data_IF_408528159709
#
_entry.id   IF_408528159709
#
_cell.length_a   1.000
_cell.length_b   1.000
_cell.length_c   1.000
_cell.angle_alpha   90.00
_cell.angle_beta   90.00
_cell.angle_gamma   90.00
#
_symmetry.space_group_name_H-M   'P 1'
#
loop_
_entity.id
_entity.type
_entity.pdbx_description
1 polymer ?
#
# COMPACT_ATOMS: atom_id res chain seq x y z
N UNK A 1 -0.73 -2.88 19.62
CA UNK A 1 -2.57 -2.80 20.49
C UNK A 1 -3.38 -2.98 19.62
N UNK A 2 -3.74 -3.85 20.38
CA UNK A 2 -5.53 -4.50 19.40
C UNK A 2 -6.46 -3.11 19.21
N UNK A 3 -6.92 -2.46 18.59
CA UNK A 3 -7.87 -1.69 18.57
C UNK A 3 -9.29 -2.88 18.74
N UNK A 4 -9.31 -2.67 19.89
CA UNK A 4 -10.75 -3.48 20.74
C UNK A 4 -11.95 -2.51 19.98
N UNK A 5 -12.44 -1.84 19.17
CA UNK A 5 -13.41 -1.67 19.14
C UNK A 5 -14.89 -2.49 19.58
N UNK A 6 -15.32 -2.56 20.54
CA UNK A 6 -16.52 -3.52 20.82
C UNK A 6 -17.84 -3.14 19.92
N UNK A 7 -17.65 -3.77 18.78
CA UNK A 7 -18.57 -3.84 17.74
C UNK A 7 -20.08 -4.82 18.60
N UNK A 8 -20.86 -4.41 18.92
CA UNK A 8 -22.10 -5.45 19.03
C UNK A 8 -21.49 -6.42 17.33
N UNK A 9 -21.40 -7.68 17.91
CA UNK A 9 -21.78 -8.42 16.54
C UNK A 9 -23.27 -8.95 16.05
N UNK A 10 -23.33 -9.00 14.70
CA UNK A 10 -24.86 -8.96 14.67
C UNK A 10 -25.14 -10.86 15.17
N UNK A 11 -26.23 -10.80 15.13
CA UNK A 11 -26.80 -12.65 15.38
C UNK A 11 -25.73 -13.71 14.60
N UNK A 12 -25.54 -13.77 13.16
CA UNK A 12 -25.46 -14.28 12.34
C UNK A 12 -23.95 -14.44 12.77
N UNK A 13 -23.18 -13.49 12.98
CA UNK A 13 -21.24 -12.92 13.36
C UNK A 13 -21.45 -13.97 14.81
N UNK A 14 -22.04 -13.71 15.54
CA UNK A 14 -22.43 -14.57 16.90
C UNK A 14 -22.08 -15.92 16.82
N UNK A 15 -22.99 -16.20 16.21
CA UNK A 15 -23.23 -17.79 15.35
C UNK A 15 -21.55 -18.54 15.04
N UNK A 16 -21.60 -17.66 13.95
CA UNK A 16 -20.00 -17.74 13.08
C UNK A 16 -18.69 -18.14 14.26
N UNK A 17 -18.96 -16.57 15.24
CA UNK A 17 -17.63 -16.46 16.11
C UNK A 17 -17.92 -17.77 16.75
N UNK A 18 -18.89 -18.14 17.67
CA UNK A 18 -18.88 -18.67 18.55
C UNK A 18 -18.33 -20.23 18.43
N UNK A 19 -19.27 -20.55 16.89
CA UNK A 19 -19.81 -22.11 16.90
C UNK A 19 -19.13 -22.64 15.42
N UNK A 20 -18.38 -21.64 14.59
CA UNK A 20 -17.99 -21.91 13.34
C UNK A 20 -18.60 -21.89 12.09
N UNK A 21 -18.26 -22.16 10.96
CA UNK A 21 -18.49 -22.40 9.56
C UNK A 21 -20.31 -23.18 9.38
N UNK A 22 -19.59 -24.85 9.82
CA UNK A 22 -20.16 -25.27 10.00
C UNK A 22 -22.16 -25.21 10.45
N UNK A 23 -22.08 -24.74 11.58
CA UNK A 23 -23.36 -24.57 12.64
C UNK A 23 -23.84 -23.10 12.03
N UNK A 24 -22.80 -22.25 11.61
CA UNK A 24 -23.65 -20.59 10.94
C UNK A 24 -24.52 -21.50 9.63
N UNK A 25 -23.85 -22.23 8.59
CA UNK A 25 -24.26 -22.39 7.42
C UNK A 25 -25.74 -23.32 8.07
N UNK A 26 -25.76 -24.58 8.98
CA UNK A 26 -27.01 -25.44 9.52
C UNK A 26 -27.93 -24.14 10.21
N UNK A 27 -27.88 -23.41 11.20
CA UNK A 27 -28.36 -22.46 11.61
C UNK A 27 -29.20 -21.58 10.46
N UNK A 28 -28.05 -20.81 9.61
CA UNK A 28 -29.01 -19.84 8.37
C UNK A 28 -29.92 -20.96 7.56
N UNK A 29 -29.42 -22.05 7.16
CA UNK A 29 -30.51 -23.37 6.32
C UNK A 29 -31.54 -23.13 7.20
N UNK A 30 -31.50 -23.92 8.42
CA UNK A 30 -32.97 -23.85 9.41
C UNK A 30 -33.71 -22.33 9.42
N UNK A 31 -33.16 -21.34 9.47
CA UNK A 31 -33.99 -19.92 9.90
C UNK A 31 -34.60 -19.53 8.41
N UNK A 32 -33.57 -19.94 6.70
CA UNK A 32 -34.54 -19.94 5.71
C UNK A 32 -35.87 -20.75 5.73
N UNK A 33 -35.79 -21.78 6.52
CA UNK A 33 -36.89 -22.83 6.14
C UNK A 33 -38.00 -22.63 7.29
N UNK A 34 -37.66 -22.04 8.46
CA UNK A 34 -38.75 -21.49 9.39
C UNK A 34 -39.19 -20.03 9.18
N UNK A 35 -38.47 -19.00 8.80
CA UNK A 35 -38.93 -17.60 9.03
C UNK A 35 -38.21 -17.19 8.17
N UNK A 36 -37.90 -17.41 6.66
CA UNK A 36 -37.09 -16.46 5.18
C UNK A 36 -37.03 -14.92 6.06
N UNK A 37 -38.08 -14.26 6.22
CA UNK A 37 -37.89 -12.82 6.40
C UNK A 37 -36.94 -12.64 7.68
N UNK A 38 -36.84 -13.15 8.51
CA UNK A 38 -35.79 -13.18 9.62
C UNK A 38 -34.83 -13.50 9.21
N UNK A 39 -34.51 -14.00 8.30
CA UNK A 39 -33.58 -14.55 7.79
C UNK A 39 -32.64 -13.60 7.35
N UNK A 40 -33.85 -12.97 6.00
CA UNK A 40 -33.12 -11.73 5.18
C UNK A 40 -33.13 -10.50 6.39
N UNK A 41 -33.61 -10.31 7.06
CA UNK A 41 -33.39 -9.27 8.05
C UNK A 41 -32.12 -9.19 8.81
N UNK A 42 -31.46 -10.68 9.14
CA UNK A 42 -30.55 -10.69 9.94
C UNK A 42 -29.19 -10.77 9.09
N UNK A 43 -29.25 -11.35 7.14
CA UNK A 43 -28.41 -11.12 6.44
C UNK A 43 -28.38 -9.84 5.92
N UNK A 44 -29.11 -9.15 5.77
CA UNK A 44 -29.21 -7.36 5.62
C UNK A 44 -29.11 -6.63 6.54
N UNK A 45 -28.39 -7.19 8.12
CA UNK A 45 -27.79 -6.37 8.95
C UNK A 45 -26.71 -5.31 8.80
N UNK A 46 -26.79 -3.79 8.81
CA UNK A 46 -26.15 -3.19 8.21
C UNK A 46 -24.08 -3.72 9.00
N UNK A 47 -23.98 -4.10 9.75
CA UNK A 47 -23.20 -4.39 11.35
C UNK A 47 -22.48 -5.89 10.44
N UNK A 48 -23.24 -6.37 9.72
CA UNK A 48 -23.05 -7.88 9.35
C UNK A 48 -21.70 -7.79 8.74
N UNK A 49 -20.87 -8.59 9.53
CA UNK A 49 -19.02 -8.83 8.97
C UNK A 49 -19.41 -9.20 7.62
N UNK A 50 -18.26 -8.87 6.87
CA UNK A 50 -18.09 -9.43 4.76
C UNK A 50 -18.20 -11.23 5.18
N UNK A 51 -16.99 -11.53 5.72
CA UNK A 51 -16.94 -13.16 6.34
C UNK A 51 -18.02 -13.68 6.36
N UNK A 52 -19.12 -13.47 7.45
CA UNK A 52 -20.09 -14.08 7.49
C UNK A 52 -21.19 -14.35 6.30
N UNK A 53 -21.03 -13.39 5.52
CA UNK A 53 -21.94 -13.49 4.13
C UNK A 53 -21.17 -13.99 2.84
N UNK A 54 -19.68 -13.96 3.09
CA UNK A 54 -18.81 -14.78 2.15
C UNK A 54 -19.42 -16.35 2.41
N UNK A 55 -19.49 -17.10 3.83
CA UNK A 55 -19.58 -18.16 4.37
C UNK A 55 -20.73 -18.82 3.38
N UNK A 56 -21.93 -17.81 3.54
CA UNK A 56 -22.95 -18.31 3.87
C UNK A 56 -22.90 -17.85 1.87
N UNK A 57 -22.31 -17.25 0.86
CA UNK A 57 -22.58 -16.95 -0.32
C UNK A 57 -23.22 -18.05 -0.91
N UNK A 58 -23.17 -19.65 -1.00
CA UNK A 58 -23.55 -20.65 -1.61
C UNK A 58 -25.06 -21.26 -1.05
N UNK A 59 -25.66 -20.33 -0.08
CA UNK A 59 -26.74 -20.73 0.14
C UNK A 59 -27.96 -19.37 -0.70
N UNK A 60 -27.30 -18.32 -0.91
CA UNK A 60 -27.61 -17.20 -1.20
C UNK A 60 -28.08 -17.30 -2.68
N UNK A 61 -27.14 -18.67 -3.63
CA UNK A 61 -28.17 -18.43 -4.86
C UNK A 61 -29.22 -18.32 -4.96
N UNK A 62 -30.28 -18.71 -4.70
CA UNK A 62 -31.56 -18.53 -5.04
C UNK A 62 -32.04 -17.41 -5.61
N UNK A 63 -32.73 -16.81 -6.42
CA UNK A 63 -33.01 -15.93 -7.58
C UNK A 63 -33.94 -15.33 -6.39
N UNK A 64 -34.62 -15.84 -5.81
CA UNK A 64 -35.89 -15.11 -4.32
C UNK A 64 -35.00 -14.43 -3.64
N UNK A 65 -34.02 -14.90 -2.71
CA UNK A 65 -33.11 -14.52 -2.02
C UNK A 65 -32.14 -12.84 -2.19
N UNK A 66 -31.40 -13.72 -3.59
CA UNK A 66 -30.75 -12.39 -4.04
C UNK A 66 -31.73 -10.98 -4.18
N UNK A 67 -32.73 -11.19 -4.91
CA UNK A 67 -33.50 -9.81 -5.07
C UNK A 67 -33.80 -9.32 -3.76
N UNK A 68 -33.79 -9.88 -2.83
CA UNK A 68 -34.61 -9.47 -1.27
C UNK A 68 -32.89 -9.03 -0.58
N UNK A 69 -31.92 -8.90 -0.80
CA UNK A 69 -30.66 -8.69 -0.45
C UNK A 69 -30.29 -6.97 -0.29
N UNK A 70 -29.80 -6.84 0.35
CA UNK A 70 -29.36 -5.33 0.63
C UNK A 70 -28.27 -4.89 -0.91
N UNK A 71 -28.53 -3.70 -1.87
CA UNK A 71 -27.61 -3.66 -2.31
C UNK A 71 -25.83 -3.81 -2.46
N UNK A 72 -25.36 -3.51 -0.90
CA UNK A 72 -24.26 -3.55 -0.78
C UNK A 72 -24.19 -5.30 -0.76
N UNK A 73 -24.73 -6.37 -0.02
CA UNK A 73 -24.38 -7.45 -0.38
C UNK A 73 -24.76 -8.03 -1.66
N UNK A 74 -25.18 -7.56 -2.26
CA UNK A 74 -25.60 -8.11 -3.82
C UNK A 74 -24.72 -7.51 -4.64
N UNK A 75 -24.18 -6.45 -4.71
CA UNK A 75 -22.76 -6.06 -5.03
C UNK A 75 -21.50 -6.71 -4.50
N UNK A 76 -21.11 -6.93 -3.18
CA UNK A 76 -20.54 -8.24 -2.68
C UNK A 76 -20.17 -9.02 -3.23
N UNK A 77 -21.35 -9.97 -2.94
CA UNK A 77 -21.49 -11.46 -4.24
C UNK A 77 -21.21 -11.73 -5.08
N UNK A 78 -21.70 -10.47 -6.36
CA UNK A 78 -21.21 -10.37 -7.63
C UNK A 78 -19.97 -10.15 -7.72
N UNK A 79 -18.83 -8.92 -7.04
CA UNK A 79 -18.06 -9.51 -7.35
C UNK A 79 -17.05 -10.32 -6.32
N UNK A 80 -17.57 -11.13 -5.72
CA UNK A 80 -16.87 -12.50 -5.03
C UNK A 80 -17.08 -13.77 -6.06
N UNK A 81 -18.09 -13.60 -7.10
CA UNK A 81 -17.97 -14.61 -8.21
C UNK A 81 -17.45 -14.40 -9.45
N UNK A 82 -17.27 -12.57 -9.46
CA UNK A 82 -16.71 -12.02 -10.59
C UNK A 82 -14.82 -12.44 -10.53
N UNK A 83 -14.55 -12.68 -9.66
CA UNK A 83 -13.09 -12.43 -8.85
C UNK A 83 -12.94 -13.77 -8.84
N UNK A 84 -13.60 -14.81 -8.12
CA UNK A 84 -13.19 -16.05 -8.17
C UNK A 84 -13.43 -17.21 -9.56
N UNK A 85 -14.67 -16.79 -10.19
CA UNK A 85 -14.87 -17.59 -11.41
C UNK A 85 -13.99 -16.98 -12.58
N UNK A 86 -13.62 -15.82 -12.60
CA UNK A 86 -13.11 -15.31 -14.08
C UNK A 86 -11.52 -14.89 -13.91
N UNK A 87 -10.72 -15.67 -13.27
CA UNK A 87 -9.94 -15.63 -13.15
C UNK A 87 -8.95 -14.12 -12.31
N UNK A 88 -9.90 -13.81 -11.72
CA UNK A 88 -9.96 -11.77 -11.50
C UNK A 88 -9.82 -11.49 -12.05
N UNK A 89 -10.16 -11.43 -13.26
CA UNK A 89 -10.58 -9.79 -14.16
C UNK A 89 -12.56 -9.09 -13.82
N UNK A 90 -12.24 -8.13 -13.39
CA UNK A 90 -13.15 -7.07 -13.02
C UNK A 90 -13.73 -6.63 -14.13
N UNK A 91 -14.21 -7.06 -15.40
CA UNK A 91 -14.49 -6.88 -16.61
C UNK A 91 -15.23 -5.71 -17.43
N UNK A 92 -16.48 -5.39 -16.34
CA UNK A 92 -17.53 -5.49 -16.25
C UNK A 92 -18.16 -4.03 -15.64
N UNK A 93 -17.20 -3.09 -15.20
CA UNK A 93 -17.81 -1.72 -14.34
C UNK A 93 -17.53 -0.43 -15.36
N UNK A 94 -18.23 -0.80 -16.78
CA UNK A 94 -18.87 0.24 -17.35
C UNK A 94 -19.86 0.65 -17.04
N UNK A 95 -19.94 1.56 -15.54
CA UNK A 95 -21.22 2.21 -15.21
C UNK A 95 -20.69 3.95 -14.93
N UNK A 96 -20.91 4.90 -15.76
CA UNK A 96 -20.90 6.29 -15.83
C UNK A 96 -22.35 6.44 -14.70
N UNK A 97 -22.07 6.16 -13.95
CA UNK A 97 -23.16 6.93 -12.40
C UNK A 97 -22.07 6.90 -11.07
N UNK A 98 -22.39 8.05 -11.27
CA UNK A 98 -21.03 8.53 -9.53
C UNK A 98 -21.91 7.90 -8.53
N UNK A 99 -23.01 7.50 -8.32
CA UNK A 99 -23.91 7.10 -7.40
C UNK A 99 -23.27 5.14 -6.94
N UNK A 100 -23.42 4.82 -8.26
CA UNK A 100 -22.56 3.62 -8.03
C UNK A 100 -21.03 3.20 -7.97
N UNK A 101 -20.39 3.79 -8.27
CA UNK A 101 -19.17 4.12 -7.85
C UNK A 101 -18.96 4.37 -6.38
N UNK A 102 -19.71 5.33 -5.58
CA UNK A 102 -18.97 5.91 -3.97
C UNK A 102 -20.01 4.20 -3.15
N UNK A 103 -21.27 3.74 -4.19
CA UNK A 103 -21.46 2.50 -3.06
C UNK A 103 -20.48 0.99 -3.52
N UNK A 104 -19.91 0.90 -4.67
CA UNK A 104 -18.87 0.20 -5.13
C UNK A 104 -17.88 0.09 -3.87
N UNK A 105 -17.28 1.17 -3.97
CA UNK A 105 -16.35 1.73 -3.09
C UNK A 105 -16.16 1.69 -1.84
N UNK A 106 -17.82 1.96 -1.10
CA UNK A 106 -17.90 1.57 0.30
C UNK A 106 -17.72 0.21 0.12
N UNK A 107 -18.55 -0.51 -0.68
CA UNK A 107 -18.83 -1.84 -0.54
C UNK A 107 -17.44 -2.62 -0.19
N UNK A 108 -16.71 -2.41 -1.50
CA UNK A 108 -14.85 -3.12 -0.95
C UNK A 108 -14.67 -2.38 -0.14
N UNK A 109 -14.56 -1.43 0.88
CA UNK A 109 -14.30 -0.71 2.17
C UNK A 109 -15.01 -1.76 3.11
N UNK A 110 -15.94 -1.99 2.79
CA UNK A 110 -16.34 -3.03 4.17
C UNK A 110 -15.68 -4.21 3.87
N UNK A 111 -15.90 -4.71 2.61
CA UNK A 111 -15.58 -6.22 2.36
C UNK A 111 -13.55 -5.99 2.82
N UNK A 112 -13.40 -5.17 2.75
CA UNK A 112 -11.23 -5.66 3.40
C UNK A 112 -11.17 -4.94 4.85
N UNK A 113 -12.33 -3.86 5.35
CA UNK A 113 -12.08 -3.51 6.84
C UNK A 113 -12.59 -4.62 7.89
N UNK A 114 -13.86 -5.43 7.27
CA UNK A 114 -14.27 -6.97 8.46
C UNK A 114 -13.96 -8.13 7.42
N UNK A 115 -13.37 -8.35 6.53
CA UNK A 115 -12.73 -9.33 6.38
C UNK A 115 -11.63 -9.78 6.70
N UNK A 116 -10.53 -8.64 6.44
CA UNK A 116 -9.18 -8.43 7.37
C UNK A 116 -9.23 -9.25 8.53
N UNK A 117 -9.95 -9.59 9.10
CA UNK A 117 -9.80 -10.19 10.68
C UNK A 117 -10.27 -12.02 10.24
N UNK A 118 -10.19 -12.01 9.77
CA UNK A 118 -10.68 -13.79 9.36
C UNK A 118 -9.89 -13.76 7.63
N UNK A 119 -8.46 -13.06 7.90
CA UNK A 119 -7.85 -13.00 6.50
C UNK A 119 -7.32 -14.42 6.53
N UNK A 120 -7.01 -15.49 6.09
CA UNK A 120 -6.36 -16.74 5.79
C UNK A 120 -7.38 -17.67 6.03
N UNK A 121 -8.85 -17.59 6.12
CA UNK A 121 -9.82 -18.28 5.97
C UNK A 121 -9.90 -19.59 5.27
N UNK A 122 -9.57 -19.52 4.02
CA UNK A 122 -8.89 -20.14 2.81
C UNK A 122 -8.46 -19.56 1.63
N UNK A 123 -8.17 -20.07 0.77
CA UNK A 123 -7.62 -19.60 -0.67
C UNK A 123 -8.06 -18.65 -1.62
N UNK A 124 -9.68 -18.59 -1.50
CA UNK A 124 -10.70 -18.16 -1.89
C UNK A 124 -10.39 -17.02 -1.86
N UNK A 125 -10.95 -16.55 -0.17
CA UNK A 125 -10.86 -15.49 0.33
C UNK A 125 -9.63 -14.71 0.44
N UNK A 126 -8.70 -15.45 0.66
CA UNK A 126 -7.16 -14.28 0.38
C UNK A 126 -7.15 -14.16 -0.60
N UNK A 127 -7.50 -14.40 -2.13
CA UNK A 127 -7.26 -14.33 -3.77
C UNK A 127 -8.03 -12.69 -3.28
N UNK A 128 -9.86 -13.10 -2.87
CA UNK A 128 -10.64 -11.89 -3.17
C UNK A 128 -10.10 -10.82 -2.27
N UNK A 129 -9.66 -10.79 -0.89
CA UNK A 129 -9.09 -10.14 -0.32
C UNK A 129 -8.13 -9.37 -1.04
N UNK A 130 -6.82 -9.98 -1.80
CA UNK A 130 -5.92 -8.83 -2.41
C UNK A 130 -6.41 -8.33 -3.27
N UNK A 131 -7.36 -8.69 -4.25
CA UNK A 131 -7.85 -7.97 -5.13
C UNK A 131 -8.46 -7.00 -5.10
N UNK A 132 -9.58 -7.21 -3.84
CA UNK A 132 -10.14 -6.07 -3.43
C UNK A 132 -9.01 -4.82 -2.82
N UNK A 133 -7.83 -5.56 -2.22
CA UNK A 133 -6.82 -4.39 -2.31
C UNK A 133 -6.12 -3.94 -2.72
N UNK A 134 -5.88 -3.87 -4.20
CA UNK A 134 -5.75 -3.79 -5.25
C UNK A 134 -6.66 -2.79 -6.11
N UNK A 135 -7.87 -3.46 -6.14
CA UNK A 135 -8.72 -2.25 -6.59
C UNK A 135 -8.88 -1.09 -5.88
N UNK A 136 -9.16 -0.78 -4.27
CA UNK A 136 -8.99 0.06 -3.82
C UNK A 136 -7.44 1.29 -3.29
N UNK A 137 -6.84 0.67 -3.95
CA UNK A 137 -5.55 1.26 -3.53
C UNK A 137 -5.17 1.93 -5.21
N UNK A 138 -5.16 1.31 -6.29
CA UNK A 138 -4.81 1.37 -7.22
C UNK A 138 -5.96 2.24 -8.32
N UNK A 139 -7.32 2.01 -7.91
CA UNK A 139 -8.33 2.42 -8.57
C UNK A 139 -9.12 3.68 -7.88
N UNK A 140 -9.82 3.44 -6.72
CA UNK A 140 -9.92 4.38 -5.64
C UNK A 140 -9.68 5.63 -4.84
N UNK A 141 -7.63 4.91 -4.77
CA UNK A 141 -7.15 5.30 -4.32
C UNK A 141 -7.72 5.96 -3.00
N UNK A 142 -7.74 4.94 -2.20
CA UNK A 142 -8.03 4.59 -0.51
C UNK A 142 -7.08 4.26 -0.03
N UNK A 143 -5.69 5.11 0.56
CA UNK A 143 -4.74 5.27 0.93
C UNK A 143 -4.71 5.23 2.65
N UNK A 144 -6.16 6.10 3.06
CA UNK A 144 -6.53 5.08 4.80
C UNK A 144 -6.42 4.17 4.87
N UNK A 145 -6.32 3.32 4.16
CA UNK A 145 -6.50 1.75 4.37
C UNK A 145 -5.04 1.10 3.73
N UNK A 146 -4.17 1.89 3.66
CA UNK A 146 -2.48 1.47 3.87
C UNK A 146 -2.25 0.67 5.32
N UNK A 147 -2.68 1.02 6.76
CA UNK A 147 -2.04 0.54 7.55
C UNK A 147 -2.64 -0.90 7.86
N UNK A 148 -4.03 -1.04 7.78
CA UNK A 148 -4.55 -2.24 7.14
C UNK A 148 -4.02 -3.34 6.67
N UNK A 149 -3.82 -3.00 5.35
CA UNK A 149 -2.63 -3.87 4.54
C UNK A 149 -1.80 -4.07 4.88
N UNK A 150 -0.82 -3.26 5.48
CA UNK A 150 0.58 -3.20 6.03
C UNK A 150 0.17 -4.16 7.38
N UNK A 151 -0.74 -4.28 7.61
CA UNK A 151 -1.05 -5.37 8.87
C UNK A 151 -1.41 -6.45 8.41
N UNK A 152 -2.09 -6.83 7.07
CA UNK A 152 -2.30 -8.09 6.63
C UNK A 152 -0.75 -8.67 5.96
N UNK A 153 -0.57 -7.96 5.70
CA UNK A 153 1.15 -8.57 5.01
C UNK A 153 2.32 -9.30 6.19
N UNK A 154 2.19 -7.90 7.17
CA UNK A 154 2.82 -9.06 8.16
C UNK A 154 2.79 -9.94 8.68
N UNK A 155 0.71 -9.71 9.02
CA UNK A 155 0.40 -11.21 9.48
C UNK A 155 0.58 -12.69 8.67
N UNK A 156 0.19 -12.47 7.37
CA UNK A 156 0.56 -13.43 6.30
C UNK A 156 2.02 -13.46 6.68
N UNK A 157 2.50 -12.80 6.78
CA UNK A 157 4.30 -13.36 6.66
C UNK A 157 4.31 -14.01 7.81
N UNK A 158 4.12 -13.60 9.26
CA UNK A 158 4.35 -14.63 10.12
C UNK A 158 3.88 -15.55 9.89
N UNK A 159 2.57 -16.05 9.84
CA UNK A 159 1.88 -17.40 9.26
C UNK A 159 2.23 -18.28 7.95
N UNK A 160 3.79 -17.91 7.63
CA UNK A 160 4.16 -18.31 6.07
C UNK A 160 3.42 -18.18 4.61
N UNK A 161 2.11 -17.47 4.86
CA UNK A 161 1.21 -17.18 3.95
C UNK A 161 1.61 -16.28 2.46
N UNK A 162 1.30 -16.35 1.30
CA UNK A 162 1.44 -15.74 0.23
C UNK A 162 1.42 -13.87 0.05
N UNK A 163 1.95 -12.93 0.54
CA UNK A 163 1.99 -11.17 0.58
C UNK A 163 2.10 -10.76 -0.67
N UNK A 164 2.42 -11.55 -1.75
CA UNK A 164 2.72 -10.35 -3.14
C UNK A 164 1.89 -9.98 -3.86
N UNK A 165 0.57 -10.29 -3.86
CA UNK A 165 -0.29 -9.18 -4.01
C UNK A 165 -0.35 -8.23 -3.08
N UNK A 166 -0.97 -8.33 -1.87
CA UNK A 166 -0.59 -7.06 -1.09
C UNK A 166 0.44 -6.40 -1.08
N UNK A 167 1.52 -6.76 -1.13
CA UNK A 167 2.88 -5.68 -1.59
C UNK A 167 2.80 -5.17 -2.73
N UNK A 168 1.91 -6.05 -3.72
CA UNK A 168 2.04 -5.13 -4.95
C UNK A 168 1.04 -3.67 -4.80
N UNK A 169 -0.18 -4.15 -4.44
CA UNK A 169 -1.21 -3.21 -3.96
C UNK A 169 -0.65 -2.27 -3.06
N UNK A 170 0.02 -2.28 -2.18
CA UNK A 170 0.22 -1.23 -0.84
C UNK A 170 1.32 -0.18 -1.76
N UNK A 171 2.18 -0.67 -2.64
CA UNK A 171 3.07 0.15 -3.31
C UNK A 171 2.12 0.77 -5.12
N UNK A 172 1.07 0.29 -5.27
CA UNK A 172 0.70 0.90 -6.34
C UNK A 172 -0.38 2.43 -5.86
N UNK A 173 -0.39 2.69 -4.23
CA UNK A 173 -0.36 3.84 -3.98
C UNK A 173 0.44 4.83 -4.49
N UNK A 174 1.35 4.77 -4.77
CA UNK A 174 2.95 5.51 -5.55
C UNK A 174 3.03 6.49 -4.29
N UNK A 175 2.53 6.68 -3.52
CA UNK A 175 2.77 7.44 -2.32
C UNK A 175 4.21 7.02 -1.08
N UNK A 176 5.48 7.74 -1.34
CA UNK A 176 6.35 7.61 -0.29
C UNK A 176 6.03 6.88 1.21
N UNK A 177 5.40 8.00 1.54
CA UNK A 177 4.72 7.86 2.76
C UNK A 177 4.36 6.39 3.18
N UNK A 178 3.97 5.25 2.35
CA UNK A 178 3.51 4.12 2.54
C UNK A 178 4.96 3.50 3.40
N UNK A 179 5.94 3.61 2.78
CA UNK A 179 7.63 3.18 3.31
C UNK A 179 7.23 3.59 4.79
N UNK A 180 6.98 4.47 5.61
CA UNK A 180 6.49 4.56 7.16
C UNK A 180 5.91 3.61 7.67
N UNK A 181 4.84 3.06 7.63
CA UNK A 181 4.38 1.74 7.72
C UNK A 181 5.53 0.77 7.98
N UNK A 182 5.71 0.63 6.86
CA UNK A 182 6.77 -0.63 6.64
C UNK A 182 8.01 -0.28 7.79
N UNK A 183 8.61 0.87 8.23
CA UNK A 183 10.06 1.77 8.64
C UNK A 183 9.58 1.34 10.00
N UNK A 184 8.61 1.40 10.99
CA UNK A 184 7.66 1.23 11.79
C UNK A 184 8.19 -0.12 13.01
N UNK A 185 7.64 -1.36 11.62
CA UNK A 185 8.54 -2.32 12.02
C UNK A 185 9.56 -2.86 12.27
N UNK A 186 10.86 -2.10 11.71
CA UNK A 186 12.16 -2.12 12.46
C UNK A 186 12.26 -2.10 13.55
N UNK A 187 11.31 -1.69 14.65
CA UNK A 187 11.34 -1.41 15.89
C UNK A 187 10.22 -2.04 16.61
N UNK A 188 9.72 -3.52 16.21
CA UNK A 188 8.77 -4.04 16.53
C UNK A 188 9.35 -4.99 17.56
N UNK A 189 8.28 -5.77 18.57
CA UNK A 189 9.61 -7.23 18.87
C UNK A 189 9.34 -8.04 18.57
N UNK A 190 8.53 -8.39 17.22
CA UNK A 190 8.31 -9.74 16.77
C UNK A 190 9.87 -9.65 15.74
N UNK A 191 10.51 -10.78 15.83
CA UNK A 191 11.57 -10.88 14.93
C UNK A 191 11.39 -10.98 13.67
N UNK A 192 10.34 -11.63 13.58
CA UNK A 192 9.76 -11.81 12.21
C UNK A 192 9.25 -10.42 11.29
N UNK A 193 8.70 -9.51 12.04
CA UNK A 193 8.02 -8.24 11.46
C UNK A 193 9.66 -7.65 11.32
N UNK A 194 10.72 -7.68 12.18
CA UNK A 194 11.97 -6.64 11.57
C UNK A 194 11.98 -7.28 9.85
N UNK A 195 12.34 -8.64 10.16
CA UNK A 195 12.69 -9.76 8.97
C UNK A 195 11.87 -9.48 7.81
N UNK A 196 11.02 -9.19 7.76
CA UNK A 196 10.44 -8.84 6.73
C UNK A 196 10.78 -7.03 6.47
N UNK A 197 10.58 -6.19 7.38
CA UNK A 197 10.98 -4.99 6.99
C UNK A 197 12.07 -4.54 6.26
N UNK A 198 13.24 -5.77 6.91
CA UNK A 198 14.42 -5.29 6.16
C UNK A 198 14.76 -5.55 4.95
N UNK A 199 13.86 -6.77 4.88
CA UNK A 199 13.80 -7.53 3.15
C UNK A 199 13.06 -6.40 2.61
N UNK A 200 11.95 -5.84 2.44
CA UNK A 200 11.24 -5.16 1.75
C UNK A 200 12.05 -3.70 1.94
N UNK A 201 12.90 -3.37 3.13
CA UNK A 201 13.72 -1.91 2.84
C UNK A 201 14.94 -2.36 2.60
N UNK A 202 15.18 -3.16 1.55
CA UNK A 202 16.79 -3.12 1.76
C UNK A 202 17.62 -2.60 0.37
N UNK A 203 16.91 -1.81 -0.23
CA UNK A 203 17.50 -1.24 -1.36
C UNK A 203 17.74 0.53 -0.55
N UNK A 204 17.52 0.71 0.90
CA UNK A 204 17.77 1.81 2.15
C UNK A 204 19.03 1.12 2.53
N UNK A 205 20.18 1.91 2.20
CA UNK A 205 21.67 1.83 2.56
C UNK A 205 21.69 1.97 3.75
N UNK A 206 22.05 1.03 4.86
CA UNK A 206 21.97 0.80 6.38
C UNK A 206 20.81 -0.42 6.97
N UNK A 207 20.07 -0.85 6.20
CA UNK A 207 18.90 -1.86 6.55
C UNK A 207 19.51 -3.16 5.87
N UNK A 208 19.62 -3.80 7.37
CA UNK A 208 19.99 -5.04 7.11
C UNK A 208 19.51 -6.17 8.42
N UNK A 209 18.79 -7.63 8.25
CA UNK A 209 18.73 -8.32 9.36
C UNK A 209 19.61 -8.73 10.36
N UNK A 210 21.11 -8.09 9.65
CA UNK A 210 22.45 -8.62 10.62
C UNK A 210 22.37 -7.78 11.63
N UNK A 211 21.79 -6.35 11.69
CA UNK A 211 21.40 -5.18 12.96
C UNK A 211 20.27 -5.20 13.46
N UNK A 212 19.52 -6.70 13.33
CA UNK A 212 17.92 -6.70 14.11
C UNK A 212 18.53 -6.60 15.73
N UNK A 213 19.52 -6.44 16.29
CA UNK A 213 19.62 -6.69 17.34
C UNK A 213 19.27 -4.67 18.00
N UNK A 214 19.62 -3.97 17.42
CA UNK A 214 19.67 -2.62 17.52
C UNK A 214 18.96 -1.62 16.46
N UNK A 215 17.95 -2.09 17.35
CA UNK A 215 16.15 -1.51 16.28
C UNK A 215 16.51 -0.66 16.08
N UNK A 216 17.32 0.57 17.00
CA UNK A 216 17.17 2.11 17.04
C UNK A 216 18.23 2.48 16.27
N UNK A 217 19.14 1.97 15.49
CA UNK A 217 20.16 2.09 14.73
C UNK A 217 19.31 1.95 13.21
N UNK A 218 18.71 0.66 13.26
CA UNK A 218 17.63 0.38 11.63
C UNK A 218 16.87 1.43 11.39
N UNK A 219 16.11 1.77 12.84
CA UNK A 219 14.87 3.10 12.69
C UNK A 219 15.42 4.79 12.39
N UNK A 220 16.76 4.76 13.17
CA UNK A 220 17.32 5.91 12.65
C UNK A 220 18.31 5.92 11.69
N UNK A 221 18.52 5.02 10.92
CA UNK A 221 19.44 4.66 9.11
C UNK A 221 17.60 4.96 7.99
N UNK A 222 16.60 4.29 8.71
CA UNK A 222 15.55 3.86 7.63
C UNK A 222 14.88 5.49 8.14
N UNK A 223 14.77 7.06 9.00
CA UNK A 223 14.09 7.79 9.11
C UNK A 223 14.89 9.15 8.65
N UNK A 224 16.52 8.89 8.52
CA UNK A 224 17.42 10.03 8.18
C UNK A 224 17.58 9.79 6.82
N UNK A 225 17.79 8.30 6.04
CA UNK A 225 17.51 8.40 4.60
C UNK A 225 16.26 9.02 3.89
N UNK A 226 15.04 8.52 4.89
CA UNK A 226 13.81 8.70 4.38
C UNK A 226 13.25 10.25 4.56
N UNK A 227 13.90 11.29 5.41
CA UNK A 227 13.70 12.53 5.47
C UNK A 227 14.68 13.12 4.51
N UNK A 228 15.81 12.48 4.09
CA UNK A 228 16.33 13.63 3.04
C UNK A 228 16.04 13.01 1.84
N UNK A 229 15.08 12.01 1.34
CA UNK A 229 15.24 11.73 0.21
C UNK A 229 14.04 11.29 -0.16
N UNK A 230 12.81 11.69 0.57
CA UNK A 230 11.31 11.84 0.75
C UNK A 230 10.87 12.35 -0.91
N UNK A 231 10.93 13.75 -1.46
CA UNK A 231 10.59 14.41 -1.55
C UNK A 231 11.01 14.35 -3.29
N UNK A 232 12.34 13.33 -3.42
CA UNK A 232 13.17 12.67 -5.26
C UNK A 232 12.89 11.38 -4.96
N UNK A 233 11.95 10.73 -3.91
CA UNK A 233 11.35 9.59 -4.69
C UNK A 233 10.37 8.87 -5.87
N UNK A 234 10.68 8.27 -6.45
CA UNK A 234 10.18 8.28 -8.12
C UNK A 234 9.50 6.73 -7.67
N UNK A 235 8.50 6.16 -7.66
CA UNK A 235 8.19 4.72 -8.19
C UNK A 235 8.14 3.88 -9.56
N UNK A 236 8.85 3.19 -9.22
CA UNK A 236 9.35 2.16 -10.55
C UNK A 236 8.63 1.56 -10.74
N UNK A 237 7.35 0.73 -10.35
CA UNK A 237 6.71 -0.14 -11.25
C UNK A 237 7.23 -1.86 -10.54
N UNK A 238 8.45 -1.82 -10.09
CA UNK A 238 9.26 -2.89 -9.89
C UNK A 238 7.80 -3.67 -8.58
N UNK A 239 7.90 -5.07 -9.02
CA UNK A 239 7.01 -5.91 -7.65
C UNK A 239 8.20 -7.27 -7.84
N UNK A 240 7.21 -8.27 -6.48
CA UNK A 240 7.72 -9.48 -6.54
C UNK A 240 7.51 -10.35 -7.65
N UNK A 241 6.53 -10.05 -8.34
CA UNK A 241 6.17 -10.63 -9.87
C UNK A 241 7.06 -10.55 -10.43
N UNK A 242 7.54 -9.62 -10.76
CA UNK A 242 9.07 -9.63 -12.12
C UNK A 242 10.30 -9.96 -11.44
N UNK A 243 10.68 -9.68 -10.25
CA UNK A 243 12.41 -9.55 -9.52
C UNK A 243 12.02 -10.26 -7.97
N UNK A 244 12.82 -11.17 -7.35
CA UNK A 244 13.23 -11.64 -5.96
C UNK A 244 13.03 -10.62 -4.90
N UNK A 245 13.78 -9.08 -5.58
CA UNK A 245 14.58 -7.97 -5.28
C UNK A 245 14.05 -7.12 -5.88
N UNK A 246 12.73 -6.47 -6.03
CA UNK A 246 11.75 -5.31 -6.09
C UNK A 246 12.83 -4.11 -5.85
N UNK A 247 12.97 -3.11 -6.20
CA UNK A 247 13.29 -1.56 -5.55
C UNK A 247 12.15 -0.85 -5.85
N UNK A 248 11.07 -0.86 -4.93
CA UNK A 248 9.86 -0.14 -5.21
C UNK A 248 9.87 1.68 -5.42
N UNK A 249 11.35 2.29 -4.54
CA UNK A 249 11.21 3.36 -5.01
C UNK A 249 12.57 3.31 -5.30
N UNK A 250 12.97 4.86 -6.23
CA UNK A 250 14.30 5.11 -6.45
C UNK A 250 14.58 6.69 -6.33
N UNK A 251 15.68 7.05 -5.84
CA UNK A 251 15.64 8.77 -5.92
C UNK A 251 16.08 8.78 -6.61
N UNK A 252 15.44 10.02 -7.79
CA UNK A 252 16.07 11.17 -8.69
C UNK A 252 16.58 11.88 -8.28
N UNK A 253 17.64 11.53 -8.80
CA UNK A 253 19.32 12.13 -8.63
C UNK A 253 19.20 13.36 -9.42
N UNK A 254 18.40 13.43 -10.66
CA UNK A 254 18.27 14.74 -11.44
C UNK A 254 17.80 16.00 -10.45
N UNK A 255 16.29 15.39 -9.76
CA UNK A 255 15.01 16.35 -8.60
C UNK A 255 15.86 16.64 -7.39
N UNK A 256 16.93 15.39 -7.54
CA UNK A 256 17.56 15.81 -5.69
C UNK A 256 18.68 16.98 -6.19
N UNK A 257 19.02 16.98 -7.56
CA UNK A 257 20.63 18.04 -7.76
C UNK A 257 19.31 19.36 -8.01
N UNK A 258 18.09 19.37 -8.81
CA UNK A 258 17.69 20.90 -8.99
C UNK A 258 16.82 20.99 -7.70
N UNK A 259 16.60 20.79 -6.41
CA UNK A 259 16.23 20.13 -5.53
C UNK A 259 14.56 20.64 -5.69
N UNK A 260 14.42 20.44 -6.96
CA UNK A 260 12.90 20.19 -7.40
C UNK A 260 11.87 18.68 -7.02
N UNK A 261 10.71 19.52 -6.62
CA UNK A 261 10.10 17.93 -6.01
C UNK A 261 9.26 17.47 -7.61
N UNK A 262 9.45 15.97 -7.18
CA UNK A 262 8.22 15.04 -8.07
C UNK A 262 7.17 14.67 -7.88
N UNK A 263 6.26 15.42 -8.95
CA UNK A 263 4.78 14.50 -8.49
C UNK A 263 4.79 13.04 -8.61
N UNK A 264 4.16 12.87 -7.28
CA UNK A 264 4.30 10.83 -7.11
C UNK A 264 3.59 10.03 -8.83
N UNK A 265 2.32 10.84 -9.56
CA UNK A 265 1.84 10.81 -10.54
C UNK A 265 2.91 11.29 -12.06
N UNK A 266 3.64 11.59 -11.81
CA UNK A 266 4.53 12.38 -13.12
C UNK A 266 5.81 12.21 -12.92
N UNK A 267 6.58 11.53 -14.00
CA UNK A 267 7.88 11.35 -14.44
C UNK A 267 8.23 12.75 -14.92
N UNK A 268 7.71 13.76 -14.72
CA UNK A 268 8.02 15.15 -15.22
C UNK A 268 8.18 15.91 -13.69
N UNK A 269 9.13 16.76 -13.78
CA UNK A 269 9.83 17.41 -12.76
C UNK A 269 8.86 18.71 -12.63
N UNK A 270 8.11 19.39 -11.88
CA UNK A 270 7.41 20.25 -11.64
C UNK A 270 8.21 21.51 -11.56
N UNK A 271 8.58 22.25 -12.76
CA UNK A 271 9.54 23.05 -13.37
C UNK A 271 8.93 24.55 -12.77
N UNK A 272 9.00 24.90 -11.47
CA UNK A 272 8.83 26.55 -11.87
C UNK A 272 9.85 27.75 -12.14
N UNK A 273 10.70 26.60 -12.77
CA UNK A 273 11.83 27.46 -13.02
C UNK A 273 12.20 27.34 -14.57
N UNK A 274 12.54 29.05 -15.49
CA UNK A 274 12.26 29.31 -16.85
C UNK A 274 13.48 27.93 -17.87
N UNK A 275 13.13 28.37 -18.74
CA UNK A 275 13.98 27.85 -20.28
C UNK A 275 15.36 27.07 -20.03
N UNK A 276 16.41 27.81 -19.54
CA UNK A 276 17.67 27.60 -18.40
C UNK A 276 17.62 25.94 -17.81
N UNK A 277 16.34 25.53 -17.11
CA UNK A 277 16.79 23.86 -16.85
C UNK A 277 17.32 23.20 -17.95
N UNK A 278 17.02 23.75 -19.15
CA UNK A 278 17.03 22.01 -19.99
C UNK A 278 18.30 22.22 -20.61
N UNK A 279 19.41 23.25 -20.56
CA UNK A 279 20.86 22.89 -20.89
C UNK A 279 21.44 22.43 -19.51
N UNK A 280 20.95 22.97 -18.14
CA UNK A 280 21.58 22.37 -17.01
C UNK A 280 21.18 20.86 -16.79
N UNK A 281 20.00 20.35 -17.26
CA UNK A 281 19.56 19.11 -17.05
C UNK A 281 20.42 18.17 -17.85
N UNK A 282 21.00 18.29 -19.08
CA UNK A 282 21.66 17.93 -20.30
C UNK A 282 22.92 17.56 -19.84
N UNK A 283 23.97 18.67 -19.21
CA UNK A 283 24.72 18.69 -18.76
C UNK A 283 25.24 17.70 -17.66
N UNK A 284 24.01 18.08 -16.50
CA UNK A 284 23.82 17.08 -15.49
C UNK A 284 23.69 15.16 -15.97
N UNK A 285 22.78 15.00 -16.93
CA UNK A 285 22.61 13.56 -17.57
C UNK A 285 24.31 13.15 -18.48
N UNK A 286 24.43 14.20 -18.56
CA UNK A 286 26.08 13.62 -19.16
C UNK A 286 27.36 12.76 -18.15
N UNK A 287 27.22 13.54 -16.73
CA UNK A 287 27.75 12.71 -15.78
C UNK A 287 27.81 11.82 -15.83
N UNK A 288 28.96 11.03 -15.19
CA UNK A 288 29.19 9.91 -14.60
C UNK A 288 27.95 9.38 -13.46
N UNK A 289 27.83 7.96 -12.77
CA UNK A 289 27.21 8.19 -11.69
C UNK A 289 27.35 8.51 -10.22
N UNK A 290 28.99 8.63 -10.15
CA UNK A 290 29.50 9.51 -9.08
C UNK A 290 29.66 10.57 -8.90
N UNK A 291 29.77 11.17 -9.91
CA UNK A 291 29.34 13.19 -10.39
C UNK A 291 28.01 13.47 -9.68
N UNK A 292 27.00 12.46 -10.43
CA UNK A 292 25.48 12.79 -10.48
C UNK A 292 25.34 12.51 -8.98
N UNK A 293 25.80 11.66 -8.29
CA UNK A 293 25.67 11.35 -6.54
C UNK A 293 26.05 12.42 -5.77
N UNK A 294 27.14 12.64 -6.28
CA UNK A 294 27.90 13.76 -5.48
C UNK A 294 27.41 15.37 -5.52
N UNK A 295 27.04 15.64 -6.69
CA UNK A 295 26.35 17.02 -6.76
C UNK A 295 24.74 16.77 -6.24
N UNK A 296 23.91 15.58 -6.25
CA UNK A 296 22.66 15.65 -6.03
C UNK A 296 22.69 15.68 -4.03
N UNK A 297 23.34 14.86 -3.67
CA UNK A 297 23.56 15.21 -2.54
C UNK A 297 24.60 16.50 -1.85
N UNK A 298 25.22 17.10 -2.57
CA UNK A 298 26.09 18.49 -2.21
C UNK A 298 24.89 19.32 -2.57
N UNK A 299 24.36 19.36 -3.91
CA UNK A 299 23.41 20.59 -3.78
C UNK A 299 21.85 20.40 -3.23
N UNK A 300 21.53 19.64 -2.50
CA UNK A 300 20.52 19.04 -1.36
C UNK A 300 20.82 19.94 0.12
N UNK A 301 22.10 19.28 0.18
CA UNK A 301 22.46 20.12 1.94
C UNK A 301 22.98 21.63 1.47
N UNK A 302 23.27 22.23 0.33
CA UNK A 302 23.42 23.49 0.23
C UNK A 302 22.17 24.13 0.71
N UNK A 303 21.27 23.62 -0.59
CA UNK A 303 20.10 24.63 -0.39
C UNK A 303 19.51 24.10 1.54
N UNK A 304 19.57 23.31 1.75
CA UNK A 304 19.10 23.41 2.92
C UNK A 304 19.43 24.36 4.38
N UNK A 305 20.89 24.27 3.90
CA UNK A 305 21.45 25.61 4.75
C UNK A 305 21.42 27.02 4.17
N UNK A 306 21.48 27.29 3.33
CA UNK A 306 21.05 28.19 2.70
C UNK A 306 20.93 28.44 1.23
N UNK A 307 19.08 29.10 0.50
CA UNK A 307 18.59 28.94 -0.57
C UNK A 307 19.59 30.03 -1.55
N UNK A 308 20.08 30.86 -0.77
CA UNK A 308 20.98 31.97 -1.35
C UNK A 308 22.13 31.61 -2.36
N UNK A 309 23.28 30.40 -1.67
CA UNK A 309 24.67 30.14 -1.73
C UNK A 309 24.08 29.25 -3.26
N UNK A 310 22.78 28.36 -2.37
CA UNK A 310 22.39 27.45 -3.28
C UNK A 310 22.36 27.81 -5.35
N UNK A 311 21.71 28.94 -5.29
CA UNK A 311 21.31 29.65 -6.18
C UNK A 311 21.97 29.85 -6.95
N UNK A 312 23.05 30.28 -6.18
CA UNK A 312 24.67 31.26 -7.10
C UNK A 312 25.39 30.08 -7.53
N UNK A 313 25.27 28.98 -6.98
CA UNK A 313 26.20 28.00 -7.00
C UNK A 313 26.02 27.07 -8.42
N UNK A 314 24.41 26.83 -8.57
CA UNK A 314 23.68 26.25 -9.54
C UNK A 314 23.70 26.60 -10.57
N UNK A 315 23.71 27.95 -10.52
CA UNK A 315 24.64 28.56 -11.72
C UNK A 315 25.40 28.41 -12.75
N UNK A 316 26.67 28.58 -11.55
CA UNK A 316 27.66 28.18 -12.26
C UNK A 316 27.92 27.15 -13.17
N UNK A 317 28.97 26.95 -14.08
CA UNK A 317 29.34 25.78 -15.22
C UNK A 317 29.46 25.08 -13.93
N UNK A 318 28.86 23.63 -15.20
CA UNK A 318 29.04 22.21 -14.28
C UNK A 318 30.76 21.65 -13.56
N UNK A 319 31.53 21.92 -14.38
CA UNK A 319 32.74 21.64 -14.25
C UNK A 319 33.46 22.53 -12.23
N UNK A 320 32.95 23.60 -12.39
CA UNK A 320 32.81 24.87 -11.73
C UNK A 320 32.62 23.88 -10.02
N UNK A 321 30.94 23.16 -10.24
CA UNK A 321 30.66 22.88 -9.57
C UNK A 321 30.69 21.56 -8.72
N UNK A 322 31.32 20.94 -9.84
CA UNK A 322 31.88 19.46 -9.79
C UNK A 322 33.13 19.78 -8.66
N UNK A 323 34.28 21.06 -9.22
CA UNK A 323 35.42 21.24 -7.98
C UNK A 323 35.05 21.63 -7.04
N UNK A 324 34.05 22.57 -6.81
CA UNK A 324 33.74 23.06 -5.86
C UNK A 324 32.76 21.88 -4.84
N UNK A 325 32.09 21.28 -5.23
CA UNK A 325 31.89 19.78 -4.03
C UNK A 325 32.96 19.14 -4.03
N UNK A 326 33.68 19.11 -4.90
CA UNK A 326 34.93 17.63 -4.36
C UNK A 326 35.84 19.00 -2.81
N UNK A 327 35.94 19.94 -3.92
CA UNK A 327 36.69 20.52 -1.87
C UNK A 327 35.99 20.77 -1.07
N UNK A 328 34.83 20.66 -0.76
CA UNK A 328 33.87 20.79 0.60
C UNK A 328 33.83 19.54 0.79
N UNK A 329 33.85 18.10 -0.09
CA UNK A 329 33.83 16.78 0.56
C UNK A 329 34.76 16.43 1.39
N UNK A 330 36.13 16.99 0.49
CA UNK A 330 37.55 16.63 1.29
C UNK A 330 37.87 17.59 2.90
N UNK A 331 36.95 18.54 2.68
CA UNK A 331 37.30 19.53 4.09
C UNK A 331 36.74 19.28 5.16
N UNK A 332 36.08 18.18 5.17
CA UNK A 332 35.06 17.39 6.71
C UNK A 332 35.97 16.03 6.68
N UNK A 333 37.21 16.12 7.56
CA UNK A 333 37.11 15.21 8.40
C UNK A 333 36.95 15.23 9.87
#
# INVERSE_FOLDING_TARGET
>A
MPLSNSTSNTHLDSVRIQSGEKKLLNHFTQLINSNPDKAISYINAEKLTFTTLFILRKKLKSTDILQKLSHRNQIALEITEEILDNEGKITNLQHSIPKLIHLLKSTLTWILETGANDDGLNDDFDKLLDIVAIFLIKVFNELDLLPLISNMIFERYKTGRLIHDLLWAFYESKDPDCLLLIGKRLRSDDMKEIELACDILWFIPGIDFKYKNDKDYLYYNFINWFEENKLYLCFTGESLHQTSNPIPYKISLESKYLCEFISPNSKKIHSTLNSNISTKTKAFNNLDTNSKVLLAKFSHRMRKKNIHWWKDWINKPIDEQLRIARIRKGGIQ
#
